data_IF_412082936791
#
_entry.id   IF_412082936791
#
_cell.length_a   1.000
_cell.length_b   1.000
_cell.length_c   1.000
_cell.angle_alpha   90.00
_cell.angle_beta   90.00
_cell.angle_gamma   90.00
#
_symmetry.space_group_name_H-M   'P 1'
#
loop_
_entity.id
_entity.type
_entity.pdbx_description
1 polymer ?
#
# COMPACT_ATOMS: atom_id res chain seq x y z
N UNK A 1 -70.81 4.58 -15.33
CA UNK A 1 -71.62 5.80 -15.73
C UNK A 1 -70.74 6.89 -16.54
N UNK A 2 -71.47 7.10 -17.99
CA UNK A 2 -71.89 7.72 -18.55
C UNK A 2 -71.04 8.95 -19.00
N UNK A 3 -70.51 9.91 -20.31
CA UNK A 3 -70.89 9.47 -21.61
C UNK A 3 -70.07 10.48 -21.94
N UNK A 4 -69.67 10.62 -23.19
CA UNK A 4 -69.95 10.62 -24.71
C UNK A 4 -69.70 12.17 -25.30
N UNK A 5 -68.93 12.66 -26.35
CA UNK A 5 -68.91 12.73 -27.63
C UNK A 5 -68.40 14.25 -27.39
N UNK A 6 -68.25 15.00 -28.61
CA UNK A 6 -68.57 14.46 -29.92
C UNK A 6 -67.75 15.69 -30.69
N UNK A 7 -66.73 14.75 -31.91
CA UNK A 7 -66.95 15.54 -33.17
C UNK A 7 -67.02 17.08 -33.70
N UNK A 8 -66.24 17.37 -34.53
CA UNK A 8 -66.61 18.02 -35.62
C UNK A 8 -65.48 18.28 -37.01
N UNK A 9 -65.56 17.72 -37.71
CA UNK A 9 -65.01 17.78 -39.26
C UNK A 9 -64.67 19.49 -39.48
N UNK A 10 -63.86 20.50 -40.28
CA UNK A 10 -64.17 21.06 -41.27
C UNK A 10 -62.43 20.77 -42.36
N UNK A 11 -63.18 20.87 -43.66
CA UNK A 11 -62.26 20.45 -44.42
C UNK A 11 -61.72 22.31 -44.96
N UNK A 12 -60.31 22.07 -44.96
CA UNK A 12 -60.54 23.66 -46.47
C UNK A 12 -58.97 23.49 -46.77
N UNK A 13 -58.68 24.16 -47.97
CA UNK A 13 -57.72 24.89 -49.13
C UNK A 13 -56.28 24.65 -49.08
N UNK A 14 -55.86 23.76 -49.62
CA UNK A 14 -54.42 24.04 -50.14
C UNK A 14 -53.72 25.73 -51.13
N UNK A 15 -52.95 25.75 -50.42
CA UNK A 15 -52.65 27.04 -51.31
C UNK A 15 -50.81 26.50 -50.72
N UNK A 16 -50.56 26.21 -52.55
CA UNK A 16 -49.49 26.38 -53.15
C UNK A 16 -48.30 27.31 -52.31
N UNK A 17 -47.49 27.97 -51.59
CA UNK A 17 -46.64 28.39 -51.76
C UNK A 17 -45.19 27.82 -52.25
N UNK A 18 -44.40 28.27 -53.03
CA UNK A 18 -42.93 28.26 -53.70
C UNK A 18 -42.22 28.68 -53.14
N UNK A 19 -41.39 28.48 -52.16
CA UNK A 19 -40.88 29.32 -51.31
C UNK A 19 -39.27 28.98 -51.72
N UNK A 20 -38.87 29.73 -52.32
CA UNK A 20 -37.04 29.68 -52.79
C UNK A 20 -36.01 30.07 -51.55
N UNK A 21 -35.89 28.41 -51.08
CA UNK A 21 -34.56 28.63 -50.25
C UNK A 21 -33.31 29.41 -50.58
N UNK A 22 -32.81 31.02 -49.59
CA UNK A 22 -31.60 31.48 -50.03
C UNK A 22 -30.68 30.32 -49.67
N UNK A 23 -29.71 29.88 -50.60
CA UNK A 23 -28.82 29.63 -50.26
C UNK A 23 -27.62 30.29 -49.62
N UNK A 24 -27.51 30.53 -48.45
CA UNK A 24 -26.53 31.05 -47.58
C UNK A 24 -25.35 30.15 -47.29
N UNK A 25 -24.10 30.78 -48.17
CA UNK A 25 -23.14 30.07 -48.11
C UNK A 25 -22.23 31.16 -46.90
N UNK A 26 -22.25 29.96 -45.11
CA UNK A 26 -21.48 29.77 -44.27
C UNK A 26 -20.21 29.84 -44.61
N UNK A 27 -19.36 30.57 -44.93
CA UNK A 27 -18.19 30.78 -44.74
C UNK A 27 -18.23 30.28 -43.58
N UNK A 28 -17.09 29.07 -42.93
CA UNK A 28 -16.55 28.42 -41.50
C UNK A 28 -15.68 29.34 -41.13
N UNK A 29 -15.52 30.31 -40.65
CA UNK A 29 -14.27 31.22 -40.16
C UNK A 29 -13.41 30.13 -40.01
N UNK A 30 -11.94 29.70 -40.65
CA UNK A 30 -10.91 28.94 -40.23
C UNK A 30 -10.48 29.03 -38.30
N UNK A 31 -11.24 30.39 -37.47
CA UNK A 31 -10.80 30.48 -36.21
C UNK A 31 -11.33 29.27 -35.27
N UNK A 32 -12.50 28.41 -35.84
CA UNK A 32 -13.55 27.35 -34.92
C UNK A 32 -12.62 26.11 -35.30
N UNK A 33 -12.03 25.92 -36.56
CA UNK A 33 -10.85 24.41 -36.97
C UNK A 33 -10.11 25.04 -35.80
N UNK A 34 -9.37 25.82 -35.73
CA UNK A 34 -8.30 25.76 -34.91
C UNK A 34 -8.69 25.35 -33.20
N UNK A 35 -9.64 26.26 -32.92
CA UNK A 35 -10.09 26.05 -31.70
C UNK A 35 -10.41 24.53 -31.07
N UNK A 36 -10.96 23.85 -32.36
CA UNK A 36 -11.62 22.26 -32.16
C UNK A 36 -10.01 21.19 -31.73
N UNK A 37 -9.10 21.73 -32.98
CA UNK A 37 -7.86 20.91 -32.82
C UNK A 37 -7.05 21.71 -31.44
N UNK A 38 -7.07 22.56 -30.78
CA UNK A 38 -6.60 23.15 -29.51
C UNK A 38 -7.31 22.43 -28.22
N UNK A 39 -8.42 21.95 -28.15
CA UNK A 39 -9.18 21.05 -27.47
C UNK A 39 -8.88 19.90 -28.22
N UNK A 40 -8.76 18.73 -28.88
CA UNK A 40 -8.66 17.93 -29.16
C UNK A 40 -6.96 17.43 -28.58
N UNK A 41 -6.06 18.59 -28.70
CA UNK A 41 -4.82 18.38 -28.40
C UNK A 41 -4.74 18.15 -27.09
N UNK A 42 -5.49 18.48 -26.32
CA UNK A 42 -5.45 19.34 -24.97
C UNK A 42 -6.24 17.87 -24.26
N UNK A 43 -6.85 17.20 -24.94
CA UNK A 43 -7.42 15.79 -24.36
C UNK A 43 -6.53 14.58 -24.30
N UNK A 44 -5.27 14.85 -25.71
CA UNK A 44 -3.93 13.43 -25.76
C UNK A 44 -3.41 13.78 -24.29
N UNK A 45 -3.58 14.32 -23.58
CA UNK A 45 -2.75 14.41 -21.98
C UNK A 45 -2.48 13.08 -21.44
N UNK A 46 -1.33 12.54 -21.62
CA UNK A 46 -0.39 11.22 -21.06
C UNK A 46 -1.70 10.62 -19.94
N UNK A 47 -2.30 9.31 -20.81
CA UNK A 47 -1.80 8.35 -19.68
C UNK A 47 -0.66 7.54 -19.67
N UNK A 48 -0.26 8.58 -18.93
CA UNK A 48 1.36 7.80 -18.75
C UNK A 48 1.12 6.41 -17.39
N UNK A 49 1.29 5.51 -18.60
CA UNK A 49 1.37 3.87 -17.86
C UNK A 49 2.34 4.18 -16.78
N UNK A 50 2.16 4.40 -15.56
CA UNK A 50 3.09 3.95 -14.31
C UNK A 50 4.32 3.27 -15.19
N UNK A 51 5.94 3.16 -14.97
CA UNK A 51 6.89 2.70 -15.32
C UNK A 51 6.67 1.28 -14.35
N UNK A 52 7.05 -0.25 -14.99
CA UNK A 52 7.19 -1.02 -14.10
C UNK A 52 8.79 -0.77 -13.42
N UNK A 53 8.74 -1.10 -11.66
CA UNK A 53 9.54 -1.20 -11.00
C UNK A 53 10.74 -2.10 -11.54
N UNK A 54 11.92 -2.07 -11.74
CA UNK A 54 13.17 -2.39 -13.11
C UNK A 54 13.29 -3.61 -12.06
N UNK A 55 12.97 -5.19 -12.38
CA UNK A 55 13.30 -6.59 -11.78
C UNK A 55 12.48 -7.16 -10.56
N UNK A 56 11.59 -6.40 -10.54
CA UNK A 56 10.32 -6.83 -9.59
C UNK A 56 9.44 -7.37 -10.75
N UNK A 57 8.69 -8.05 -9.95
CA UNK A 57 7.04 -8.28 -10.35
C UNK A 57 6.19 -7.45 -10.64
N UNK A 58 5.41 -7.73 -11.53
CA UNK A 58 4.03 -6.26 -11.76
C UNK A 58 3.66 -6.46 -10.44
N UNK A 59 3.04 -7.77 -10.10
CA UNK A 59 1.90 -7.86 -8.65
C UNK A 59 2.40 -8.61 -7.94
N UNK A 60 2.10 -8.94 -6.54
CA UNK A 60 2.43 -9.81 -5.47
C UNK A 60 1.81 -9.25 -4.28
N UNK A 61 1.33 -10.54 -3.61
CA UNK A 61 0.82 -10.53 -2.59
C UNK A 61 1.17 -11.85 -1.53
N UNK A 62 1.46 -11.84 -0.74
CA UNK A 62 1.91 -13.02 0.45
C UNK A 62 0.51 -13.27 0.71
N UNK A 63 0.43 -14.49 0.65
CA UNK A 63 -0.98 -15.00 0.89
C UNK A 63 -0.78 -15.56 2.82
N UNK A 64 0.35 -16.02 2.98
CA UNK A 64 0.54 -16.84 4.30
C UNK A 64 0.52 -16.33 5.46
N UNK A 65 0.68 -15.49 5.36
CA UNK A 65 0.67 -14.34 6.86
C UNK A 65 -0.12 -14.06 7.64
N UNK A 66 -0.84 -14.40 8.89
CA UNK A 66 -2.07 -14.16 9.54
C UNK A 66 -2.42 -13.03 9.80
N UNK A 67 -3.80 -12.73 9.91
CA UNK A 67 -4.32 -11.16 10.01
C UNK A 67 -5.07 -12.01 11.72
N UNK A 68 -4.62 -10.47 12.80
CA UNK A 68 -5.01 -10.41 13.65
C UNK A 68 -6.16 -9.37 13.60
N UNK A 69 -7.00 -9.18 14.03
CA UNK A 69 -8.32 -8.17 13.91
C UNK A 69 -8.44 -7.08 15.07
N UNK A 70 -7.83 -6.02 15.45
CA UNK A 70 -8.17 -5.48 16.91
C UNK A 70 -7.65 -3.62 16.55
N UNK A 71 -8.00 -3.38 17.49
CA UNK A 71 -7.97 -1.64 18.04
C UNK A 71 -6.19 -1.20 17.46
N UNK A 72 -6.45 0.17 17.37
CA UNK A 72 -5.55 1.05 16.43
C UNK A 72 -4.19 1.10 17.62
N UNK A 73 -4.61 0.75 19.32
CA UNK A 73 -3.40 0.82 19.98
C UNK A 73 -2.51 -0.28 20.00
N UNK A 74 -3.52 -1.55 19.59
CA UNK A 74 -2.67 -2.99 19.47
C UNK A 74 -1.78 -3.64 18.10
N UNK A 75 -2.10 -2.33 17.61
CA UNK A 75 -1.44 -2.74 15.86
C UNK A 75 0.38 -3.17 15.73
N UNK A 76 0.46 -2.50 17.06
CA UNK A 76 2.36 -3.13 16.81
C UNK A 76 2.08 -4.67 17.57
N UNK A 77 1.36 -4.83 18.64
CA UNK A 77 1.59 -6.41 18.91
C UNK A 77 0.68 -7.53 18.23
N UNK A 78 -0.66 -7.03 17.18
CA UNK A 78 -1.18 -7.49 16.00
C UNK A 78 -0.14 -7.59 14.88
N UNK A 79 0.65 -6.60 14.65
CA UNK A 79 1.74 -6.98 13.75
C UNK A 79 3.02 -7.77 13.76
N UNK A 80 3.58 -7.69 14.86
CA UNK A 80 4.10 -8.59 15.38
C UNK A 80 4.23 -10.04 15.49
N UNK A 81 3.11 -10.64 15.95
CA UNK A 81 2.40 -11.54 16.29
C UNK A 81 2.20 -11.88 14.94
N UNK A 82 1.28 -11.17 13.43
CA UNK A 82 1.49 -12.24 12.24
C UNK A 82 2.74 -12.38 11.94
N UNK A 83 3.65 -11.61 11.92
CA UNK A 83 4.91 -11.60 11.66
C UNK A 83 5.67 -13.19 12.13
N UNK A 84 5.73 -13.32 13.70
CA UNK A 84 6.47 -13.95 14.13
C UNK A 84 5.26 -15.30 14.36
N UNK A 85 3.92 -15.79 13.47
CA UNK A 85 2.94 -16.61 13.71
C UNK A 85 3.50 -17.10 12.35
N UNK A 86 4.16 -16.62 11.29
CA UNK A 86 4.38 -16.61 9.98
C UNK A 86 5.74 -17.41 9.93
N UNK A 87 6.22 -16.79 10.44
CA UNK A 87 8.18 -17.98 10.98
C UNK A 87 7.78 -18.75 11.69
N UNK A 88 6.56 -18.91 12.14
CA UNK A 88 6.78 -20.62 13.29
C UNK A 88 6.19 -20.43 14.30
N UNK A 89 6.47 -19.44 15.06
CA UNK A 89 5.99 -19.09 16.51
C UNK A 89 4.28 -19.06 17.02
N UNK A 90 4.03 -19.97 17.86
CA UNK A 90 2.62 -20.01 17.95
C UNK A 90 2.08 -18.89 19.19
N UNK A 91 1.83 -18.03 18.99
CA UNK A 91 1.82 -16.97 19.64
C UNK A 91 0.22 -16.04 19.16
N UNK A 92 -0.57 -15.18 19.61
CA UNK A 92 -1.26 -14.10 19.88
C UNK A 92 -0.79 -12.76 20.13
N UNK A 93 -1.70 -11.75 19.57
CA UNK A 93 -1.18 -10.70 20.31
C UNK A 93 -1.45 -10.13 21.79
N UNK A 94 -2.38 -11.01 22.54
CA UNK A 94 -2.51 -10.32 23.67
C UNK A 94 -1.01 -11.36 24.72
N UNK A 95 -0.68 -11.70 24.17
CA UNK A 95 0.45 -12.21 24.71
C UNK A 95 2.01 -11.16 24.45
N UNK A 96 1.46 -10.59 23.53
CA UNK A 96 2.33 -9.51 23.38
C UNK A 96 2.26 -8.07 24.26
N UNK A 97 1.47 -7.55 24.95
CA UNK A 97 0.96 -6.83 25.13
C UNK A 97 1.89 -6.33 26.54
N UNK A 98 2.12 -7.03 27.07
CA UNK A 98 2.72 -7.28 28.50
C UNK A 98 4.68 -7.04 28.20
N UNK A 99 5.09 -7.93 27.01
CA UNK A 99 6.02 -7.66 26.64
C UNK A 99 6.69 -6.34 26.26
N UNK A 100 5.79 -6.15 25.50
CA UNK A 100 5.63 -4.64 24.43
C UNK A 100 5.27 -3.36 25.42
N UNK A 101 5.14 -3.94 26.69
CA UNK A 101 4.63 -2.79 27.87
C UNK A 101 3.26 -1.80 27.61
N UNK A 102 2.88 -2.43 26.35
CA UNK A 102 1.04 -1.66 26.05
C UNK A 102 0.26 -1.76 27.57
N UNK A 103 -0.38 -0.73 28.00
CA UNK A 103 -0.74 0.39 26.94
C UNK A 103 0.52 1.72 27.45
N UNK A 104 1.19 1.41 28.20
CA UNK A 104 1.94 2.23 29.10
C UNK A 104 3.16 2.71 27.97
N UNK A 105 4.24 1.33 27.44
CA UNK A 105 4.85 1.72 26.44
C UNK A 105 5.09 2.45 24.92
N UNK A 106 3.95 3.41 24.70
CA UNK A 106 3.97 4.09 22.94
C UNK A 106 4.92 4.79 22.93
N UNK A 107 6.08 5.50 23.59
CA UNK A 107 6.98 5.84 23.53
C UNK A 107 8.48 5.14 22.70
N UNK A 108 8.34 4.18 23.49
CA UNK A 108 9.16 3.10 23.41
C UNK A 108 8.86 1.81 22.34
N UNK A 109 7.65 2.08 22.01
CA UNK A 109 7.31 0.91 21.46
C UNK A 109 8.11 0.51 20.40
N UNK A 110 8.84 0.96 19.52
CA UNK A 110 9.77 0.62 18.36
C UNK A 110 10.61 -0.11 18.13
N UNK A 111 11.17 -0.21 19.53
CA UNK A 111 12.40 -0.82 20.55
C UNK A 111 11.91 -2.02 21.05
N UNK A 112 10.58 -1.52 21.72
CA UNK A 112 10.07 -2.92 22.67
C UNK A 112 9.44 -4.16 21.44
N UNK A 113 9.22 -3.51 20.40
CA UNK A 113 8.99 -4.55 18.80
C UNK A 113 9.73 -5.61 18.49
N UNK A 114 11.45 -4.58 18.40
CA UNK A 114 12.49 -5.26 17.92
C UNK A 114 12.58 -6.00 18.81
N UNK A 115 13.25 -5.45 20.38
CA UNK A 115 13.53 -6.54 20.93
C UNK A 115 13.17 -7.70 21.48
N UNK A 116 11.48 -7.72 21.58
CA UNK A 116 10.43 -8.98 21.92
C UNK A 116 10.94 -9.80 20.59
N UNK A 117 11.09 -9.31 19.53
CA UNK A 117 11.16 -10.28 18.41
C UNK A 117 12.67 -10.86 18.29
N UNK A 118 13.39 -10.18 19.42
CA UNK A 118 14.88 -10.74 19.28
C UNK A 118 14.65 -11.89 20.71
N UNK A 119 14.04 -11.71 21.40
CA UNK A 119 13.71 -12.63 22.09
C UNK A 119 13.19 -14.41 21.80
N UNK A 120 12.59 -14.13 20.46
CA UNK A 120 11.49 -14.89 19.90
C UNK A 120 13.08 -15.69 19.47
N UNK A 121 14.30 -15.05 19.24
CA UNK A 121 15.09 -15.60 18.25
C UNK A 121 15.42 -15.20 16.93
N UNK A 122 14.14 -14.16 16.67
CA UNK A 122 14.58 -13.53 15.26
C UNK A 122 15.79 -12.59 14.95
N UNK A 123 16.42 -12.45 13.73
CA UNK A 123 16.81 -11.55 13.35
C UNK A 123 15.79 -10.13 12.32
N UNK A 124 16.41 -8.98 13.24
CA UNK A 124 15.35 -8.31 13.36
C UNK A 124 16.34 -6.96 11.78
N UNK A 125 16.52 -6.85 11.08
CA UNK A 125 16.60 -6.70 9.79
C UNK A 125 16.63 -5.15 9.21
N UNK A 126 16.83 -3.92 9.55
CA UNK A 126 16.77 -2.94 8.88
C UNK A 126 16.31 -2.05 7.55
N UNK A 127 15.13 -1.92 7.33
CA UNK A 127 15.51 -1.38 5.72
C UNK A 127 15.46 -0.07 5.21
N UNK A 128 16.64 -0.12 4.16
CA UNK A 128 16.66 1.11 3.72
C UNK A 128 15.46 1.87 3.42
N UNK A 129 15.31 3.61 3.43
CA UNK A 129 14.16 4.55 3.73
C UNK A 129 13.81 4.64 1.77
N UNK A 130 13.30 3.69 1.16
CA UNK A 130 13.60 3.31 -0.19
C UNK A 130 11.74 2.60 -0.55
N UNK A 131 11.39 2.97 -1.49
CA UNK A 131 9.70 2.32 -1.27
C UNK A 131 10.20 1.16 -2.31
N UNK A 132 11.09 0.80 -2.73
CA UNK A 132 11.95 -0.16 -3.58
C UNK A 132 12.64 -1.05 -2.98
N UNK A 133 13.32 -0.91 -1.80
CA UNK A 133 13.54 -1.60 -1.06
C UNK A 133 12.46 -2.73 -0.43
N UNK A 134 11.41 -1.81 0.23
CA UNK A 134 10.26 -2.69 0.59
C UNK A 134 9.90 -3.56 -0.36
N UNK A 135 9.75 -3.23 -1.71
CA UNK A 135 8.73 -3.93 -2.34
C UNK A 135 9.69 -5.21 -2.82
N UNK A 136 10.97 -4.82 -2.86
CA UNK A 136 12.11 -5.85 -3.68
C UNK A 136 11.60 -7.52 -2.26
N UNK A 137 11.48 -6.74 -1.21
CA UNK A 137 11.43 -7.75 0.11
C UNK A 137 10.16 -8.46 -0.22
N UNK A 138 8.75 -7.92 -0.57
CA UNK A 138 7.89 -8.74 -0.80
C UNK A 138 7.48 -9.16 -1.86
N UNK A 139 8.29 -8.68 -2.95
CA UNK A 139 8.71 -9.83 -3.99
C UNK A 139 9.04 -10.82 -3.94
N UNK A 140 10.24 -10.99 -3.04
CA UNK A 140 10.90 -12.58 -2.38
C UNK A 140 10.29 -13.34 -1.24
N UNK A 141 8.88 -12.60 -1.24
CA UNK A 141 7.59 -13.55 0.08
C UNK A 141 8.22 -12.74 1.37
N UNK A 142 9.02 -12.09 1.80
CA UNK A 142 9.51 -11.60 3.12
C UNK A 142 8.20 -10.62 3.29
N UNK A 143 7.27 -10.50 4.15
CA UNK A 143 6.18 -9.34 4.61
C UNK A 143 7.25 -8.25 5.57
N UNK A 144 7.01 -6.81 4.91
CA UNK A 144 7.69 -5.84 5.81
C UNK A 144 6.77 -5.32 7.17
N UNK A 145 7.19 -5.38 8.74
CA UNK A 145 6.88 -4.85 9.73
C UNK A 145 7.20 -3.13 9.15
N UNK A 146 6.47 -2.28 9.51
CA UNK A 146 6.87 -1.04 9.39
C UNK A 146 5.50 0.14 10.33
N UNK A 147 6.02 0.84 10.11
CA UNK A 147 5.33 2.21 11.28
C UNK A 147 5.23 3.46 10.07
N UNK A 148 4.19 3.68 10.05
CA UNK A 148 3.05 4.72 9.39
C UNK A 148 2.01 5.52 10.33
N UNK A 149 1.88 6.97 9.51
CA UNK A 149 0.92 7.62 10.30
C UNK A 149 -0.58 7.81 9.49
N UNK A 150 -1.15 7.16 10.47
CA UNK A 150 -2.74 7.06 10.04
C UNK A 150 -4.02 8.24 10.87
N UNK A 151 -4.76 8.57 9.73
CA UNK A 151 -5.43 9.68 10.68
C UNK A 151 -5.29 10.82 9.51
N UNK A 152 -5.68 11.60 9.85
CA UNK A 152 -6.21 12.88 8.70
C UNK A 152 -4.96 13.87 8.54
N UNK A 153 -4.71 15.15 7.70
CA UNK A 153 -3.46 16.01 7.83
C UNK A 153 -3.51 16.62 9.14
N UNK A 154 -4.93 16.81 9.73
CA UNK A 154 -4.35 17.56 11.05
C UNK A 154 -4.16 16.59 12.49
N UNK A 155 -4.88 15.73 12.08
CA UNK A 155 -4.36 14.48 13.26
C UNK A 155 -3.91 12.88 12.68
N UNK A 156 -2.91 12.46 12.86
CA UNK A 156 -2.05 11.00 12.78
C UNK A 156 -1.63 10.93 13.67
N UNK A 157 -1.85 9.51 14.21
CA UNK A 157 -1.09 8.66 14.67
C UNK A 157 -0.71 7.77 14.41
N UNK A 158 0.70 7.32 14.72
CA UNK A 158 1.35 6.26 14.64
C UNK A 158 0.77 4.84 14.33
N UNK A 159 1.16 4.12 13.68
CA UNK A 159 0.64 2.68 13.49
C UNK A 159 1.73 1.96 12.63
N UNK A 160 1.18 0.26 13.38
CA UNK A 160 2.06 -0.64 12.87
C UNK A 160 1.31 -1.29 11.76
N UNK A 161 2.22 -1.65 11.10
CA UNK A 161 1.29 -2.59 9.73
C UNK A 161 2.65 -3.66 9.08
N UNK A 162 1.78 -4.49 8.43
CA UNK A 162 2.96 -5.38 7.51
C UNK A 162 2.44 -4.80 6.39
N UNK A 163 3.64 -4.39 5.47
CA UNK A 163 3.75 -4.57 3.79
C UNK A 163 3.56 -6.27 3.25
N UNK A 164 2.43 -6.45 3.05
CA UNK A 164 2.10 -7.79 2.25
C UNK A 164 2.16 -7.93 0.98
N UNK A 165 1.76 -6.97 0.16
CA UNK A 165 2.16 -7.04 -1.26
C UNK A 165 1.92 -5.65 -1.77
N UNK A 166 2.01 -5.73 -3.42
CA UNK A 166 1.48 -4.42 -3.80
C UNK A 166 1.25 -4.40 -5.63
N UNK A 167 0.87 -3.50 -5.95
CA UNK A 167 0.72 -3.50 -7.95
C UNK A 167 1.04 -2.69 -8.29
N UNK A 168 2.60 -2.40 -8.93
CA UNK A 168 3.13 -1.31 -9.53
C UNK A 168 2.64 -0.71 -10.77
N UNK A 169 1.48 -1.51 -11.08
CA UNK A 169 0.80 -0.74 -12.24
C UNK A 169 -0.50 -0.26 -12.05
N UNK A 170 -1.28 -0.35 -10.95
CA UNK A 170 -1.87 0.24 -10.13
C UNK A 170 -1.29 1.77 -9.18
N UNK A 171 0.19 1.46 -8.60
CA UNK A 171 0.77 2.37 -7.93
C UNK A 171 0.42 2.14 -6.60
N UNK A 172 -0.09 0.81 -5.80
CA UNK A 172 -0.55 0.81 -4.47
C UNK A 172 -0.03 -0.82 -3.91
N UNK A 173 0.24 -0.22 -2.51
CA UNK A 173 1.18 -0.95 -1.68
C UNK A 173 -0.39 -1.66 -1.11
N UNK A 174 -0.16 -3.08 -0.54
CA UNK A 174 -1.40 -3.79 0.51
C UNK A 174 -0.99 -3.74 1.58
N UNK A 175 -1.17 -3.35 2.90
CA UNK A 175 -1.12 -3.53 3.46
C UNK A 175 -2.07 -4.33 4.55
N UNK A 176 -1.77 -5.14 5.94
CA UNK A 176 -2.31 -5.91 7.00
C UNK A 176 -2.17 -4.49 7.70
N UNK A 177 -3.48 -3.84 8.45
CA UNK A 177 -3.20 -3.18 9.40
C UNK A 177 -4.31 -3.02 10.04
N UNK A 178 -4.48 -2.54 11.31
CA UNK A 178 -5.67 -2.72 12.24
C UNK A 178 -6.82 -3.50 12.16
N UNK A 179 -8.26 -2.63 11.38
CA UNK A 179 -9.17 -3.89 10.73
C UNK A 179 -9.44 -3.77 9.51
N UNK A 180 -8.46 -3.84 9.39
CA UNK A 180 -8.09 -4.38 7.36
C UNK A 180 -6.99 -5.09 7.33
N UNK A 181 -7.80 -6.12 6.63
CA UNK A 181 -6.77 -7.09 6.37
C UNK A 181 -6.50 -7.00 5.33
N UNK A 182 -7.04 -5.85 4.26
CA UNK A 182 -6.40 -5.56 2.41
C UNK A 182 -6.90 -3.99 2.74
N UNK A 183 -5.97 -3.67 3.38
CA UNK A 183 -5.76 -1.96 3.22
C UNK A 183 -5.06 -1.61 1.71
N UNK A 184 -5.63 -1.18 0.71
CA UNK A 184 -4.73 -0.51 -0.17
C UNK A 184 -4.46 0.77 -0.18
N UNK A 185 -3.21 1.41 -0.74
CA UNK A 185 -2.87 2.78 -0.31
C UNK A 185 -2.25 3.10 -1.79
N UNK A 186 -2.17 4.46 -2.52
CA UNK A 186 -1.27 4.69 -3.41
C UNK A 186 0.04 4.94 -2.96
N UNK A 187 1.21 4.47 -4.00
CA UNK A 187 2.93 4.69 -3.55
C UNK A 187 2.46 6.20 -2.86
N UNK A 188 1.84 7.09 -3.59
CA UNK A 188 2.77 8.37 -2.99
C UNK A 188 1.83 8.61 -1.28
N UNK A 189 0.75 8.43 -1.40
CA UNK A 189 -0.13 8.63 0.17
C UNK A 189 0.70 7.40 1.16
N UNK A 190 1.61 6.27 0.56
CA UNK A 190 1.40 5.09 1.12
C UNK A 190 3.58 5.84 2.15
N UNK A 191 4.34 6.62 1.08
CA UNK A 191 5.53 6.93 1.01
C UNK A 191 5.21 8.30 1.89
N UNK A 192 4.27 9.19 1.77
CA UNK A 192 4.36 10.34 2.76
C UNK A 192 3.93 9.72 3.77
N UNK A 193 2.99 8.81 4.28
CA UNK A 193 2.68 8.32 5.67
C UNK A 193 3.82 7.76 6.25
N UNK A 194 4.40 6.85 5.76
CA UNK A 194 5.67 6.58 6.24
C UNK A 194 6.82 7.28 6.61
N UNK A 195 6.79 8.13 5.51
CA UNK A 195 8.17 9.24 5.85
C UNK A 195 7.38 10.10 6.91
N UNK A 196 6.37 10.47 8.02
CA UNK A 196 6.06 11.17 8.97
C UNK A 196 6.82 10.43 9.93
N UNK A 197 6.77 8.93 9.79
CA UNK A 197 6.94 8.05 10.58
C UNK A 197 8.68 7.47 11.03
N UNK A 198 9.40 8.41 10.05
CA UNK A 198 10.73 8.59 10.16
C UNK A 198 11.21 7.03 9.41
N UNK A 199 10.21 6.86 8.03
CA UNK A 199 10.58 5.70 7.36
C UNK A 199 10.96 4.21 8.20
N UNK A 200 10.81 4.36 9.35
CA UNK A 200 10.55 2.75 9.60
C UNK A 200 10.23 1.50 9.02
N UNK A 201 11.14 0.92 8.94
CA UNK A 201 10.41 -0.10 8.65
C UNK A 201 11.83 -1.57 8.62
N UNK A 202 11.46 -2.77 9.21
CA UNK A 202 11.93 -3.76 9.75
C UNK A 202 11.46 -5.07 8.65
N UNK A 203 12.70 -6.44 8.29
CA UNK A 203 11.97 -7.68 8.26
C UNK A 203 13.01 -8.27 9.62
N UNK A 204 11.64 -9.29 10.01
CA UNK A 204 11.87 -10.43 11.11
C UNK A 204 11.61 -11.61 11.25
N UNK A 205 12.40 -12.03 10.84
CA UNK A 205 13.33 -13.48 10.23
C UNK A 205 13.86 -14.47 11.18
N UNK A 206 13.61 -15.49 10.54
CA UNK A 206 14.35 -16.74 10.90
C UNK A 206 16.09 -16.69 10.87
N UNK A 207 17.38 -16.84 11.30
CA UNK A 207 18.52 -16.20 11.34
C UNK A 207 18.78 -17.35 10.17
N UNK A 208 18.50 -18.35 9.21
CA UNK A 208 18.89 -18.97 8.45
C UNK A 208 18.08 -18.37 7.17
N UNK A 209 17.77 -17.12 6.94
CA UNK A 209 16.48 -16.61 5.93
C UNK A 209 17.41 -15.08 5.97
N UNK A 210 18.05 -14.95 4.67
CA UNK A 210 18.43 -14.03 4.41
C UNK A 210 17.88 -12.94 3.51
N UNK A 211 16.95 -11.65 3.79
CA UNK A 211 16.64 -10.75 2.86
C UNK A 211 16.90 -10.80 1.49
N UNK A 212 16.36 -10.26 0.58
CA UNK A 212 16.80 -10.03 -0.70
C UNK A 212 17.50 -8.91 -0.92
N UNK A 213 18.68 -9.37 -1.64
CA UNK A 213 19.77 -8.02 -1.61
C UNK A 213 20.64 -7.71 -0.21
N UNK A 214 20.92 -8.64 0.11
CA UNK A 214 21.47 -8.69 1.32
C UNK A 214 22.53 -7.55 1.53
N UNK A 215 22.60 -6.88 2.46
CA UNK A 215 23.43 -5.82 2.81
C UNK A 215 24.81 -6.48 4.00
N UNK A 216 25.53 -7.18 3.89
CA UNK A 216 26.75 -7.68 4.26
C UNK A 216 26.41 -7.30 5.95
N UNK A 217 26.97 -5.68 6.13
CA UNK A 217 27.00 -5.30 7.43
C UNK A 217 26.22 -5.19 7.70
N UNK A 218 24.99 -4.63 7.05
CA UNK A 218 23.47 -4.34 8.39
C UNK A 218 23.11 -5.92 8.76
N UNK A 219 23.39 -6.77 8.13
CA UNK A 219 22.89 -8.10 8.57
C UNK A 219 23.85 -8.60 9.26
N UNK A 220 25.03 -8.67 9.45
CA UNK A 220 26.14 -8.88 10.57
C UNK A 220 25.59 -7.75 11.47
N UNK A 221 25.22 -6.90 11.82
CA UNK A 221 24.91 -5.60 12.84
C UNK A 221 23.85 -6.46 13.31
N UNK A 222 22.75 -7.02 12.74
CA UNK A 222 21.46 -7.56 13.19
C UNK A 222 21.53 -8.83 13.73
N UNK A 223 22.80 -9.50 13.30
CA UNK A 223 22.73 -10.80 14.19
C UNK A 223 23.85 -10.52 15.51
N UNK A 224 24.89 -9.55 15.54
CA UNK A 224 25.15 -9.36 16.90
C UNK A 224 24.08 -8.36 17.36
N UNK A 225 23.29 -7.46 17.38
CA UNK A 225 21.84 -7.32 18.34
C UNK A 225 21.43 -8.53 18.60
N UNK A 226 21.25 -9.67 18.24
CA UNK A 226 20.41 -10.83 18.13
C UNK A 226 20.90 -11.46 19.24
N UNK A 227 22.42 -11.71 19.22
CA UNK A 227 23.62 -12.28 20.22
C UNK A 227 22.98 -10.90 21.52
N UNK A 228 23.23 -9.87 21.57
CA UNK A 228 23.36 -8.80 22.66
C UNK A 228 22.22 -9.16 23.32
N UNK A 229 20.62 -9.37 22.32
CA UNK A 229 19.34 -10.07 23.28
C UNK A 229 19.27 -11.19 24.02
N UNK A 230 20.40 -11.74 23.88
CA UNK A 230 21.10 -13.67 24.70
C UNK A 230 20.70 -14.38 23.69
N UNK A 231 20.34 -14.55 22.39
CA UNK A 231 20.27 -15.46 21.64
C UNK A 231 21.79 -15.78 20.45
N UNK A 232 22.49 -16.52 21.02
CA UNK A 232 24.18 -16.19 20.89
C UNK A 232 23.98 -17.45 19.57
N UNK A 233 22.73 -18.91 20.00
CA UNK A 233 23.30 -19.65 19.01
C UNK A 233 22.22 -19.15 17.68
N UNK A 234 21.05 -18.45 17.80
CA UNK A 234 20.87 -17.82 16.77
C UNK A 234 21.66 -16.56 15.61
N UNK A 235 22.59 -16.27 16.82
CA UNK A 235 22.81 -14.93 15.76
C UNK A 235 23.93 -15.84 15.02
N UNK A 236 24.79 -16.62 15.91
CA UNK A 236 25.57 -18.04 14.88
C UNK A 236 25.41 -18.27 13.37
N UNK A 237 24.25 -19.19 13.87
CA UNK A 237 23.31 -19.72 12.26
C UNK A 237 22.96 -18.59 11.60
N UNK A 238 22.84 -16.88 11.50
CA UNK A 238 22.60 -15.44 11.06
C UNK A 238 23.92 -15.55 10.38
N UNK A 239 25.29 -15.37 11.29
CA UNK A 239 26.02 -15.01 10.54
C UNK A 239 26.25 -16.08 9.37
N UNK A 240 26.59 -17.18 10.14
CA UNK A 240 26.86 -18.41 8.65
C UNK A 240 25.80 -18.60 7.58
N UNK A 241 24.80 -18.12 7.59
CA UNK A 241 24.04 -17.82 6.45
C UNK A 241 24.53 -16.94 5.35
N UNK A 242 25.20 -16.15 5.66
CA UNK A 242 26.03 -15.02 4.37
C UNK A 242 27.10 -15.67 3.93
N UNK A 243 27.47 -17.13 4.51
CA UNK A 243 28.56 -17.95 3.94
C UNK A 243 28.01 -18.99 3.05
N UNK A 244 26.43 -19.35 2.61
CA UNK A 244 25.98 -20.54 2.17
C UNK A 244 25.41 -19.47 0.74
#
# INVERSE_FOLDING_TARGET
MIAIQGRALSAGHQHKRVFMLPLSSSFTTPRRLLAACAVALALAGCASTPAPIKGLPQRVEIGSVPFYRGNANQSAAMALAAILSQQGVRITPGLLDQPLGLPQGVDKLQDSVQNVARQYGMVVYPLEPKLEALLAQVAAGNPVLLRFAEGSAFWAEPRYALLVGYDSYKQRVLLRAGMNRRRLMGFDDFSSAWNKEGNWAVLVQQPGQLPAQVDRQRWLKAANDLAQAGQEQAARQAVKALGQ
#
